data_IF_697978269621
#
_entry.id   IF_697978269621
#
_cell.length_a   1.000
_cell.length_b   1.000
_cell.length_c   1.000
_cell.angle_alpha   90.00
_cell.angle_beta   90.00
_cell.angle_gamma   90.00
#
_symmetry.space_group_name_H-M   'P 1'
#
loop_
_entity.id
_entity.type
_entity.pdbx_description
1 polymer ?
#
# COMPACT_ATOMS: atom_id res chain seq x y z
N UNK A 1 12.94 -17.22 -16.71
CA UNK A 1 11.35 -17.59 -17.41
C UNK A 1 11.09 -15.97 -17.14
N UNK A 2 10.73 -15.67 -18.37
CA UNK A 2 10.08 -14.31 -18.77
C UNK A 2 8.87 -14.07 -17.94
N UNK A 3 8.24 -12.77 -17.12
CA UNK A 3 6.84 -13.01 -16.79
C UNK A 3 6.18 -11.75 -17.30
N UNK A 4 5.23 -11.76 -17.64
CA UNK A 4 4.05 -10.60 -18.39
C UNK A 4 3.01 -10.27 -17.46
N UNK A 5 3.30 -9.01 -17.03
CA UNK A 5 2.14 -8.15 -16.01
C UNK A 5 0.99 -7.41 -17.07
N UNK A 6 -0.05 -7.60 -17.25
CA UNK A 6 -1.84 -6.98 -17.37
C UNK A 6 -2.41 -6.55 -17.03
N UNK A 7 -2.43 -5.23 -17.17
CA UNK A 7 -3.53 -4.07 -16.80
C UNK A 7 -5.02 -4.17 -17.54
N UNK A 8 -5.84 -4.81 -17.09
CA UNK A 8 -7.12 -4.54 -17.75
C UNK A 8 -7.60 -3.14 -17.66
N UNK A 9 -8.22 -2.63 -18.53
CA UNK A 9 -8.80 -1.18 -18.19
C UNK A 9 -10.25 -1.03 -17.68
N UNK A 10 -10.82 -2.22 -17.93
CA UNK A 10 -12.17 -2.42 -16.84
C UNK A 10 -12.85 -3.56 -16.03
N UNK A 11 -13.43 -4.20 -15.85
CA UNK A 11 -14.25 -5.40 -15.37
C UNK A 11 -14.24 -6.29 -16.51
N UNK A 12 -14.73 -6.01 -17.49
CA UNK A 12 -15.22 -7.03 -18.69
C UNK A 12 -13.88 -7.34 -19.27
N UNK A 13 -12.93 -7.28 -19.30
CA UNK A 13 -11.45 -7.40 -19.89
C UNK A 13 -10.95 -8.18 -18.51
N UNK A 14 -10.92 -7.99 -17.45
CA UNK A 14 -10.47 -8.64 -16.42
C UNK A 14 -11.36 -9.84 -15.96
N UNK A 15 -12.71 -9.99 -16.26
CA UNK A 15 -13.35 -11.21 -16.67
C UNK A 15 -12.69 -12.27 -17.43
N UNK A 16 -13.08 -11.52 -18.48
CA UNK A 16 -12.67 -12.46 -20.26
C UNK A 16 -10.92 -12.90 -19.72
N UNK A 17 -9.91 -11.88 -19.46
CA UNK A 17 -9.13 -12.67 -19.26
C UNK A 17 -8.65 -13.99 -18.29
N UNK A 18 -9.33 -13.48 -17.45
CA UNK A 18 -9.53 -14.94 -16.25
C UNK A 18 -9.88 -15.86 -16.82
N UNK A 19 -10.89 -16.12 -17.64
CA UNK A 19 -11.53 -17.23 -18.19
C UNK A 19 -10.49 -18.15 -18.82
N UNK A 20 -10.00 -16.84 -19.82
CA UNK A 20 -8.88 -17.36 -21.02
C UNK A 20 -7.81 -17.95 -20.31
N UNK A 21 -7.41 -17.23 -18.97
CA UNK A 21 -6.05 -17.81 -18.86
C UNK A 21 -6.00 -19.29 -17.74
N UNK A 22 -7.10 -19.33 -17.40
CA UNK A 22 -8.01 -20.89 -16.76
C UNK A 22 -8.01 -21.52 -17.72
N UNK A 23 -8.56 -21.22 -19.03
CA UNK A 23 -9.07 -22.31 -20.10
C UNK A 23 -7.33 -22.90 -20.34
N UNK A 24 -6.61 -21.98 -20.40
CA UNK A 24 -5.45 -22.09 -21.13
C UNK A 24 -4.55 -22.87 -20.26
N UNK A 25 -4.67 -23.15 -18.55
CA UNK A 25 -4.62 -24.22 -17.48
C UNK A 25 -3.03 -23.25 -17.60
N UNK A 26 -2.88 -21.97 -17.53
CA UNK A 26 -1.41 -21.45 -17.21
C UNK A 26 -1.69 -21.08 -16.22
N UNK A 27 -0.46 -20.76 -15.07
CA UNK A 27 -0.34 -20.03 -13.91
C UNK A 27 -0.41 -18.59 -14.03
N UNK A 28 -1.08 -18.40 -13.33
CA UNK A 28 -1.40 -17.15 -13.14
C UNK A 28 -1.63 -16.10 -11.46
N UNK A 29 -1.45 -15.16 -11.28
CA UNK A 29 -1.84 -14.48 -9.95
C UNK A 29 -2.55 -13.23 -10.47
N UNK A 30 -3.81 -12.52 -9.44
CA UNK A 30 -4.19 -11.40 -9.65
C UNK A 30 -3.96 -10.51 -8.36
N UNK A 31 -2.64 -9.86 -8.69
CA UNK A 31 -2.11 -9.21 -7.44
C UNK A 31 -3.17 -7.95 -6.86
N UNK A 32 -3.11 -7.40 -5.81
CA UNK A 32 -3.90 -6.09 -5.31
C UNK A 32 -2.73 -5.45 -6.35
N UNK A 33 -2.78 -4.35 -5.94
CA UNK A 33 -2.29 -3.13 -6.03
C UNK A 33 -1.95 -2.78 -5.04
N UNK A 34 -0.65 -3.08 -4.43
CA UNK A 34 0.34 -2.13 -3.42
C UNK A 34 -0.15 -0.72 -3.01
N UNK A 35 -1.29 -0.20 -2.45
CA UNK A 35 -1.80 1.20 -2.16
C UNK A 35 -0.61 1.61 -1.21
N UNK A 36 -0.11 0.76 -0.90
CA UNK A 36 0.86 2.04 0.29
C UNK A 36 1.85 2.63 -0.67
N UNK A 37 1.92 4.00 -0.06
CA UNK A 37 2.76 4.87 -0.58
C UNK A 37 4.27 5.08 -0.49
N UNK A 38 4.80 4.18 0.55
CA UNK A 38 6.46 4.07 0.91
C UNK A 38 6.56 2.29 0.56
N UNK A 39 7.93 2.65 0.08
CA UNK A 39 8.68 0.98 0.34
C UNK A 39 8.92 0.57 1.81
N UNK A 40 8.36 -0.60 2.15
CA UNK A 40 9.20 -1.13 4.06
C UNK A 40 10.78 -0.21 4.53
N UNK A 41 11.41 -0.38 3.60
CA UNK A 41 12.50 0.53 4.16
C UNK A 41 12.38 1.84 4.17
N UNK A 42 11.59 2.68 3.59
CA UNK A 42 11.34 3.57 3.87
C UNK A 42 10.83 4.23 5.29
N UNK A 43 9.23 3.46 5.05
CA UNK A 43 8.59 3.09 6.76
C UNK A 43 9.31 3.33 7.34
N UNK A 44 10.20 2.36 7.81
CA UNK A 44 10.90 1.56 8.82
C UNK A 44 12.09 3.07 9.20
N UNK A 45 12.70 3.66 8.09
CA UNK A 45 13.27 4.84 8.06
C UNK A 45 12.32 5.86 8.30
N UNK A 46 11.22 6.36 8.68
CA UNK A 46 10.12 7.50 8.89
C UNK A 46 10.04 7.32 10.36
N UNK A 47 9.81 5.82 11.21
CA UNK A 47 9.88 5.34 12.49
C UNK A 47 10.65 5.64 13.00
N UNK A 48 11.83 5.34 12.94
CA UNK A 48 13.32 5.89 13.84
C UNK A 48 13.13 6.63 13.62
N UNK A 49 13.24 7.42 12.39
CA UNK A 49 13.69 9.34 12.71
C UNK A 49 12.18 9.88 13.93
N UNK A 50 11.23 9.13 13.46
CA UNK A 50 10.08 9.98 14.73
C UNK A 50 10.49 9.71 15.94
N UNK A 51 10.80 8.50 16.41
CA UNK A 51 11.90 8.17 17.91
C UNK A 51 12.65 8.96 17.69
N UNK A 52 13.92 9.72 17.23
CA UNK A 52 14.74 10.33 17.27
C UNK A 52 14.26 11.94 17.78
N UNK A 53 13.20 12.06 16.71
CA UNK A 53 12.61 13.69 16.96
C UNK A 53 11.89 13.74 18.59
N UNK A 54 10.96 12.03 18.66
CA UNK A 54 10.84 12.22 20.50
C UNK A 54 11.61 11.99 21.58
N UNK A 55 13.01 11.51 21.15
CA UNK A 55 13.60 11.67 22.46
C UNK A 55 14.83 12.81 22.28
N UNK A 56 14.41 13.80 21.53
CA UNK A 56 15.55 15.08 21.02
C UNK A 56 14.56 16.52 21.50
N UNK A 57 13.02 16.27 22.04
CA UNK A 57 12.55 17.00 21.96
C UNK A 57 11.35 17.73 21.27
N UNK A 58 12.12 17.56 19.63
CA UNK A 58 11.33 18.00 18.54
C UNK A 58 10.19 17.61 18.17
N UNK A 59 9.42 17.89 18.96
CA UNK A 59 7.79 17.29 19.01
C UNK A 59 7.14 18.62 18.75
N UNK A 60 5.87 18.48 17.68
CA UNK A 60 4.75 19.42 17.89
C UNK A 60 3.95 19.40 18.70
N UNK A 61 3.41 20.35 19.59
CA UNK A 61 2.38 20.52 20.60
C UNK A 61 1.48 20.35 20.10
N UNK A 62 0.35 19.93 19.98
CA UNK A 62 -1.60 19.83 19.58
C UNK A 62 -2.55 20.04 20.38
N UNK A 63 -2.95 20.95 20.16
CA UNK A 63 -3.98 21.07 21.32
C UNK A 63 -4.89 19.47 21.42
N UNK A 64 -5.70 20.07 22.49
CA UNK A 64 -6.61 18.38 23.20
C UNK A 64 -7.91 18.25 22.02
N UNK A 65 -8.61 19.24 21.87
CA UNK A 65 -9.65 19.38 20.63
C UNK A 65 -8.82 18.73 19.35
N UNK A 66 -8.03 19.16 18.62
CA UNK A 66 -6.52 18.22 17.71
C UNK A 66 -6.29 16.88 17.78
N UNK A 67 -6.24 17.12 19.19
CA UNK A 67 -5.57 15.11 20.01
C UNK A 67 -7.25 14.52 20.16
N UNK A 68 -8.08 14.68 20.00
CA UNK A 68 -9.93 14.21 20.15
C UNK A 68 -9.75 13.72 18.01
N UNK A 69 -9.39 14.79 17.34
CA UNK A 69 -10.32 14.69 16.09
C UNK A 69 -9.10 13.25 15.45
N UNK A 70 -7.44 13.81 15.65
CA UNK A 70 -6.38 12.42 15.21
C UNK A 70 -7.23 11.17 16.32
N UNK A 71 -7.70 11.03 17.12
CA UNK A 71 -7.84 9.49 17.73
C UNK A 71 -9.23 9.39 17.29
N UNK A 72 -9.81 10.33 16.80
CA UNK A 72 -11.08 10.10 16.45
C UNK A 72 -12.09 9.74 17.82
N UNK A 73 -11.89 10.08 18.77
CA UNK A 73 -12.90 10.14 19.97
C UNK A 73 -13.06 11.25 20.47
#
# INVERSE_FOLDING_TARGET
MESITIYPKDEKQKSLLKSLLEELKVRFEIGEKDETLLSEEDFYKKIDKSIEQAESGKTTNISKDKQREFFNL
#
